data_IF_449895408619
#
_entry.id   IF_449895408619
#
_cell.length_a   1.000
_cell.length_b   1.000
_cell.length_c   1.000
_cell.angle_alpha   90.00
_cell.angle_beta   90.00
_cell.angle_gamma   90.00
#
_symmetry.space_group_name_H-M   'P 1'
#
loop_
_entity.id
_entity.type
_entity.pdbx_description
1 polymer ?
#
# COMPACT_ATOMS: atom_id res chain seq x y z
N UNK A 1 7.40 1.12 -5.93
CA UNK A 1 6.75 2.55 -7.03
C UNK A 1 5.80 3.10 -6.85
N UNK A 2 4.99 2.92 -6.28
CA UNK A 2 3.24 2.71 -5.51
C UNK A 2 3.50 4.22 -5.43
N UNK A 3 4.17 4.81 -4.70
CA UNK A 3 4.57 6.42 -4.00
C UNK A 3 4.21 7.29 -5.52
N UNK A 4 5.06 7.24 -6.36
CA UNK A 4 5.50 7.94 -7.35
C UNK A 4 4.39 8.67 -8.25
N UNK A 5 3.08 7.11 -8.52
CA UNK A 5 1.84 8.30 -9.60
C UNK A 5 1.20 8.87 -8.36
N UNK A 6 1.49 8.75 -7.01
CA UNK A 6 0.94 10.28 -6.02
C UNK A 6 1.72 11.16 -6.28
N UNK A 7 2.80 11.32 -6.28
CA UNK A 7 3.55 12.17 -6.42
C UNK A 7 2.88 13.11 -7.83
N UNK A 8 2.42 12.80 -9.02
CA UNK A 8 1.89 13.22 -9.98
C UNK A 8 0.72 14.62 -9.81
N UNK A 9 -0.01 14.07 -8.42
CA UNK A 9 -1.02 14.95 -8.22
C UNK A 9 -0.71 16.40 -7.41
N UNK A 10 0.69 15.97 -6.34
CA UNK A 10 1.61 17.39 -6.60
C UNK A 10 2.07 18.34 -7.42
N UNK A 11 2.38 17.46 -8.81
CA UNK A 11 2.65 18.08 -9.63
C UNK A 11 1.29 19.01 -10.10
N UNK A 12 0.54 18.11 -10.70
CA UNK A 12 -1.26 18.68 -10.88
C UNK A 12 -1.77 19.83 -10.17
N UNK A 13 -1.96 19.73 -8.64
CA UNK A 13 -2.21 20.79 -7.85
C UNK A 13 -1.34 21.95 -8.04
N UNK A 14 0.54 22.14 -8.21
CA UNK A 14 0.70 23.19 -8.08
C UNK A 14 0.63 23.37 -9.73
N UNK A 15 0.53 22.92 -10.91
CA UNK A 15 0.05 23.51 -11.97
C UNK A 15 -0.87 24.33 -11.86
N UNK A 16 -1.77 23.90 -11.44
CA UNK A 16 -3.56 24.24 -11.28
C UNK A 16 -3.59 25.49 -10.36
N UNK A 17 -2.47 25.79 -9.86
CA UNK A 17 -2.36 26.89 -8.89
C UNK A 17 -1.29 28.29 -9.86
N UNK A 18 -0.12 27.75 -9.93
CA UNK A 18 0.38 28.83 -10.67
C UNK A 18 0.11 29.13 -12.21
N UNK A 19 -0.02 28.32 -12.64
CA UNK A 19 -0.41 28.04 -14.44
C UNK A 19 -1.49 28.72 -14.53
N UNK A 20 -2.47 28.18 -14.64
CA UNK A 20 -3.77 27.89 -14.60
C UNK A 20 -4.52 28.99 -13.81
N UNK A 21 -4.14 28.93 -12.34
CA UNK A 21 -4.66 29.85 -11.64
C UNK A 21 -6.13 29.74 -11.10
N UNK A 22 -6.43 28.75 -11.52
CA UNK A 22 -7.90 28.33 -11.38
C UNK A 22 -8.38 27.29 -10.05
N UNK A 23 -8.74 28.08 -8.76
CA UNK A 23 -8.99 27.26 -7.71
C UNK A 23 -10.06 26.03 -7.60
N UNK A 24 -10.92 26.02 -8.60
CA UNK A 24 -11.97 24.72 -8.78
C UNK A 24 -11.37 23.53 -9.64
N UNK A 25 -10.20 23.51 -10.31
CA UNK A 25 -9.24 23.01 -10.88
C UNK A 25 -8.19 22.12 -9.22
N UNK A 26 -8.17 23.01 -8.54
CA UNK A 26 -7.13 22.46 -7.50
C UNK A 26 -8.31 21.84 -6.87
N UNK A 27 -9.62 22.37 -6.26
CA UNK A 27 -10.48 21.57 -5.49
C UNK A 27 -10.87 20.29 -6.05
N UNK A 28 -10.65 20.30 -6.99
CA UNK A 28 -11.03 18.72 -7.65
C UNK A 28 -10.10 17.86 -7.66
N UNK A 29 -8.43 18.46 -7.96
CA UNK A 29 -7.20 17.42 -7.76
C UNK A 29 -7.35 16.85 -6.24
N UNK A 30 -7.86 18.06 -5.22
CA UNK A 30 -7.64 17.59 -4.05
C UNK A 30 -9.03 16.50 -3.67
N UNK A 31 -10.28 17.20 -4.19
CA UNK A 31 -10.96 16.01 -3.93
C UNK A 31 -11.12 14.66 -4.67
N UNK A 32 -10.39 14.55 -5.75
CA UNK A 32 -9.62 13.42 -5.90
C UNK A 32 -8.59 12.56 -5.47
N UNK A 33 -7.85 13.09 -4.51
CA UNK A 33 -6.39 12.42 -4.00
C UNK A 33 -7.78 12.09 -2.34
N UNK A 34 -7.89 12.87 -2.01
CA UNK A 34 -9.00 12.08 -0.87
C UNK A 34 -9.22 10.60 -1.13
N UNK A 35 -10.30 10.71 -2.32
CA UNK A 35 -11.01 9.21 -2.31
C UNK A 35 -9.84 8.28 -2.60
N UNK A 36 -9.13 8.73 -3.57
CA UNK A 36 -7.91 7.46 -4.31
C UNK A 36 -6.81 6.96 -2.87
N UNK A 37 -6.64 8.55 -2.18
CA UNK A 37 -5.56 8.08 -0.96
C UNK A 37 -6.44 6.63 0.24
N UNK A 38 -7.64 7.15 0.74
CA UNK A 38 -8.60 6.10 1.47
C UNK A 38 -8.54 5.00 0.44
N UNK A 39 -8.62 4.98 -0.77
CA UNK A 39 -8.91 3.58 -1.00
C UNK A 39 -7.59 2.97 -1.17
N UNK A 40 -6.43 3.48 -1.43
CA UNK A 40 -5.23 2.90 -1.23
C UNK A 40 -4.45 2.41 0.17
N UNK A 41 -4.97 3.46 1.06
CA UNK A 41 -4.81 2.96 2.29
C UNK A 41 -5.54 1.76 2.73
N UNK A 42 -6.67 1.50 2.48
CA UNK A 42 -7.45 0.24 2.53
C UNK A 42 -6.78 -0.88 2.09
N UNK A 43 -6.81 -0.75 0.81
CA UNK A 43 -6.14 -1.98 -0.27
C UNK A 43 -5.05 -2.46 -0.15
N UNK A 44 -3.97 -1.49 0.72
CA UNK A 44 -2.41 -1.51 1.40
C UNK A 44 -2.61 -2.63 2.68
N UNK A 45 -3.12 -1.94 3.15
CA UNK A 45 -3.61 -2.36 4.74
C UNK A 45 -3.96 -4.20 4.83
N UNK A 46 -5.31 -4.15 3.47
CA UNK A 46 -5.44 -5.23 3.32
C UNK A 46 -4.61 -6.89 2.78
N UNK A 47 -3.75 -6.07 2.16
CA UNK A 47 -2.59 -6.95 1.18
C UNK A 47 -1.65 -6.90 2.47
N UNK A 48 -1.02 -5.87 3.14
CA UNK A 48 0.28 -6.09 4.15
C UNK A 48 -0.65 -7.52 4.96
N UNK A 49 -1.80 -7.24 5.29
CA UNK A 49 -2.44 -8.08 6.96
C UNK A 49 -2.40 -9.62 6.28
N UNK A 50 -2.91 -9.27 4.75
CA UNK A 50 -2.87 -11.22 3.95
C UNK A 50 -1.70 -11.95 3.84
N UNK A 51 -0.70 -10.78 3.32
CA UNK A 51 0.81 -11.02 2.87
C UNK A 51 1.19 -11.83 4.44
N UNK A 52 1.37 -11.54 5.69
CA UNK A 52 1.95 -11.63 7.24
C UNK A 52 1.07 -12.49 7.53
N UNK A 53 -0.44 -12.72 7.81
CA UNK A 53 -0.88 -13.91 8.17
C UNK A 53 -0.65 -15.63 7.20
N UNK A 54 -1.15 -14.94 5.96
CA UNK A 54 0.00 -16.11 4.98
C UNK A 54 0.87 -16.94 5.24
N UNK A 55 2.38 -15.80 5.62
CA UNK A 55 3.77 -15.93 5.97
C UNK A 55 3.63 -16.73 7.31
N UNK A 56 3.10 -16.10 8.67
CA UNK A 56 2.94 -16.85 9.78
C UNK A 56 2.05 -18.16 9.65
N UNK A 57 1.37 -18.38 8.90
CA UNK A 57 0.62 -19.73 8.32
C UNK A 57 1.56 -20.68 7.87
N UNK A 58 2.25 -20.26 6.98
CA UNK A 58 3.78 -20.87 6.28
C UNK A 58 4.41 -21.38 7.53
N UNK A 59 4.96 -20.18 8.28
CA UNK A 59 6.34 -20.68 9.64
C UNK A 59 5.55 -21.41 10.69
N UNK A 60 4.19 -21.38 10.81
CA UNK A 60 3.79 -22.22 12.11
C UNK A 60 3.17 -23.92 11.16
N UNK A 61 2.80 -24.19 9.83
CA UNK A 61 2.54 -25.10 8.99
C UNK A 61 4.01 -26.22 9.57
N UNK A 62 3.65 -27.43 10.08
CA UNK A 62 4.63 -28.23 10.40
C UNK A 62 5.13 -28.91 8.92
N UNK A 63 6.64 -28.98 9.48
CA UNK A 63 7.32 -29.53 7.87
C UNK A 63 7.21 -30.84 7.61
N UNK A 64 7.15 -32.03 8.62
CA UNK A 64 6.58 -32.97 7.92
C UNK A 64 5.06 -33.10 7.26
N UNK A 65 4.53 -32.17 7.62
CA UNK A 65 3.02 -32.31 7.15
C UNK A 65 3.12 -32.06 5.59
N UNK A 66 3.88 -30.88 5.39
CA UNK A 66 4.20 -30.29 4.22
C UNK A 66 4.93 -31.35 3.05
N UNK A 67 5.90 -32.29 3.61
CA UNK A 67 6.68 -33.27 2.51
C UNK A 67 5.99 -34.13 2.31
N UNK A 68 4.46 -34.68 3.26
CA UNK A 68 3.52 -35.74 3.06
C UNK A 68 2.35 -35.03 2.04
N UNK A 69 2.06 -33.82 2.46
CA UNK A 69 0.78 -33.30 1.35
C UNK A 69 1.80 -33.56 -0.33
N UNK A 70 3.21 -33.04 0.01
CA UNK A 70 3.74 -32.93 -1.47
C UNK A 70 3.86 -33.97 -2.10
N UNK A 71 3.85 -35.44 -1.47
CA UNK A 71 3.92 -36.52 -1.80
C UNK A 71 2.99 -37.16 -2.56
N UNK A 72 1.68 -36.41 -1.69
CA UNK A 72 0.20 -36.72 -2.14
C UNK A 72 -0.28 -35.93 -3.51
N UNK A 73 1.09 -35.29 -3.87
CA UNK A 73 0.46 -34.41 -5.13
C UNK A 73 -0.49 -32.88 -4.88
N UNK A 74 -0.45 -32.95 -3.20
CA UNK A 74 -1.26 -31.34 -3.11
C UNK A 74 0.27 -30.58 -2.71
N UNK A 75 0.38 -29.76 -4.12
CA UNK A 75 1.24 -28.55 -4.01
C UNK A 75 0.84 -27.26 -3.35
N UNK A 76 1.26 -26.90 -1.99
CA UNK A 76 1.00 -26.10 -1.01
C UNK A 76 2.04 -24.88 -1.66
N UNK A 77 1.55 -23.31 -1.98
CA UNK A 77 2.50 -23.03 -2.07
C UNK A 77 3.33 -22.19 -0.90
N UNK A 78 4.60 -23.19 -0.89
CA UNK A 78 5.35 -23.60 0.63
C UNK A 78 5.96 -21.90 1.75
N UNK A 79 5.85 -21.23 0.61
CA UNK A 79 5.84 -19.55 0.96
C UNK A 79 5.08 -18.50 -0.06
N UNK A 80 4.54 -17.33 1.00
CA UNK A 80 4.34 -16.52 -0.27
C UNK A 80 5.12 -15.89 -0.61
N UNK A 81 4.73 -15.10 -2.14
CA UNK A 81 6.11 -14.43 -2.49
C UNK A 81 6.46 -13.19 -1.56
N UNK A 82 8.10 -13.32 -2.27
CA UNK A 82 8.15 -11.97 -1.42
C UNK A 82 8.19 -10.85 -1.79
N UNK A 83 7.36 -10.14 -1.48
CA UNK A 83 6.64 -8.62 -1.01
C UNK A 83 7.52 -7.71 -0.42
N UNK A 84 7.93 -6.79 -1.38
CA UNK A 84 8.71 -5.32 -0.42
C UNK A 84 7.70 -4.27 0.37
N UNK A 85 6.67 -4.64 1.16
CA UNK A 85 6.15 -4.10 2.15
C UNK A 85 6.89 -3.04 3.17
N UNK A 86 8.23 -3.26 2.96
CA UNK A 86 9.07 -3.01 4.16
C UNK A 86 9.52 -1.17 3.88
N UNK A 87 9.57 -1.02 3.13
CA UNK A 87 9.75 0.28 2.60
C UNK A 87 8.77 1.31 2.70
N UNK A 88 7.20 0.91 2.50
CA UNK A 88 5.99 1.31 2.42
C UNK A 88 5.68 1.33 3.99
N UNK A 89 5.84 0.50 5.24
CA UNK A 89 5.66 0.29 6.51
C UNK A 89 6.55 1.56 7.23
N UNK A 90 7.48 1.68 6.26
CA UNK A 90 8.58 2.67 7.03
C UNK A 90 8.54 4.33 6.50
N UNK A 91 7.18 4.50 5.89
CA UNK A 91 7.11 5.75 5.57
C UNK A 91 6.59 6.96 6.57
N UNK A 92 6.86 7.47 7.43
CA UNK A 92 6.19 8.40 8.48
C UNK A 92 6.02 9.74 7.69
N UNK A 93 6.54 10.28 6.98
CA UNK A 93 5.84 11.34 6.05
C UNK A 93 6.22 11.37 4.65
N UNK A 94 5.22 11.06 4.11
CA UNK A 94 4.27 11.15 2.80
C UNK A 94 4.12 12.10 2.43
N UNK A 95 4.38 13.26 1.44
CA UNK A 95 4.64 14.34 1.22
C UNK A 95 3.06 14.80 0.45
N UNK A 96 1.94 14.94 0.31
CA UNK A 96 1.02 15.20 -0.84
C UNK A 96 0.22 15.95 -0.43
N UNK A 97 -0.09 17.10 -1.33
CA UNK A 97 -0.67 18.23 -1.75
C UNK A 97 -0.40 19.07 -0.47
N UNK A 98 0.90 19.52 0.23
CA UNK A 98 1.47 20.33 1.28
C UNK A 98 0.90 19.69 2.15
N UNK A 99 0.39 18.13 2.38
CA UNK A 99 0.25 17.80 4.07
C UNK A 99 1.34 16.47 3.77
N UNK A 100 1.85 16.82 5.10
CA UNK A 100 2.77 15.62 5.80
C UNK A 100 2.09 14.35 6.30
N UNK A 101 1.82 13.31 5.57
CA UNK A 101 1.23 12.13 6.23
C UNK A 101 1.80 11.34 6.52
N UNK A 102 1.38 10.29 7.89
CA UNK A 102 1.86 8.75 8.26
C UNK A 102 1.31 7.74 8.08
N UNK A 103 1.93 7.58 6.90
CA UNK A 103 1.11 6.14 6.55
C UNK A 103 1.49 5.19 6.57
N UNK A 104 2.43 5.25 7.99
CA UNK A 104 2.73 3.83 9.06
C UNK A 104 1.55 3.62 9.81
N UNK A 105 1.02 4.66 10.69
CA UNK A 105 -0.06 5.12 11.52
C UNK A 105 -1.64 4.97 11.12
N UNK A 106 -1.43 5.28 9.49
CA UNK A 106 -2.45 4.56 9.15
C UNK A 106 -2.74 3.27 8.87
N UNK A 107 -1.84 2.80 8.66
CA UNK A 107 -1.61 1.41 8.08
C UNK A 107 -2.13 0.62 9.22
N UNK A 108 -1.08 1.12 10.80
CA UNK A 108 -1.38 0.46 12.08
C UNK A 108 -3.03 0.70 12.67
N UNK A 109 -3.45 1.59 12.13
CA UNK A 109 -4.87 1.60 12.45
C UNK A 109 -6.09 0.62 12.23
N UNK A 110 -5.57 -0.31 10.85
CA UNK A 110 -6.52 -0.82 10.56
C UNK A 110 -6.13 -2.30 10.58
#
# INVERSE_FOLDING_TARGET
YVLYPLDLYNDSALYALTIFRKQFLYDEVEAEVNLCFDQFVYKLSEQVFAHYKQLAGSIYLDKRFRVECEVLGFNFQSYPKNNRYETLLKQRHVQLLGRSIDLNKLITQR
#
